data_IF_549905663710
#
_entry.id   IF_549905663710
#
_cell.length_a   1.000
_cell.length_b   1.000
_cell.length_c   1.000
_cell.angle_alpha   90.00
_cell.angle_beta   90.00
_cell.angle_gamma   90.00
#
_symmetry.space_group_name_H-M   'P 1'
#
loop_
_entity.id
_entity.type
_entity.pdbx_description
1 polymer ?
#
# COMPACT_ATOMS: atom_id res chain seq x y z
N UNK A 1 -15.51 50.24 -64.81
CA UNK A 1 -16.26 49.67 -63.68
C UNK A 1 -15.00 49.00 -63.19
N UNK A 2 -15.28 48.92 -61.74
CA UNK A 2 -14.15 48.14 -60.78
C UNK A 2 -14.53 47.51 -60.12
N UNK A 3 -14.06 46.28 -60.97
CA UNK A 3 -14.94 44.86 -59.96
C UNK A 3 -13.81 44.92 -58.78
N UNK A 4 -14.24 44.87 -57.57
CA UNK A 4 -13.36 44.78 -56.31
C UNK A 4 -13.69 43.27 -55.77
N UNK A 5 -12.40 42.73 -56.21
CA UNK A 5 -12.53 40.95 -55.20
C UNK A 5 -12.10 41.66 -53.72
N UNK A 6 -13.40 40.84 -53.33
CA UNK A 6 -13.47 40.49 -51.80
C UNK A 6 -13.04 38.89 -51.08
N UNK A 7 -11.49 39.37 -50.79
CA UNK A 7 -10.46 38.26 -50.24
C UNK A 7 -10.99 37.62 -48.86
N UNK A 8 -11.59 36.62 -48.61
CA UNK A 8 -11.89 35.86 -47.42
C UNK A 8 -10.68 35.57 -46.88
N UNK A 9 -9.95 36.19 -45.97
CA UNK A 9 -9.41 35.94 -45.41
C UNK A 9 -9.61 35.46 -43.87
N UNK A 10 -8.82 34.11 -43.62
CA UNK A 10 -9.14 33.25 -42.56
C UNK A 10 -7.88 33.64 -42.13
N UNK A 11 -8.12 34.11 -40.58
CA UNK A 11 -7.13 34.07 -39.71
C UNK A 11 -6.56 32.59 -38.64
N UNK A 12 -6.16 32.46 -39.35
CA UNK A 12 -4.92 31.08 -39.11
C UNK A 12 -3.95 31.23 -38.67
N UNK A 13 -2.97 30.81 -37.56
CA UNK A 13 -2.12 31.06 -37.19
C UNK A 13 -1.01 29.28 -37.37
N UNK A 14 -0.15 29.53 -38.50
CA UNK A 14 0.59 28.53 -38.80
C UNK A 14 1.88 28.90 -38.72
N UNK A 15 2.49 28.21 -37.50
CA UNK A 15 3.73 28.22 -37.51
C UNK A 15 4.84 26.88 -37.95
N UNK A 16 5.39 27.14 -38.47
CA UNK A 16 6.25 26.47 -39.45
C UNK A 16 5.33 25.61 -40.31
N UNK A 17 4.30 25.92 -41.07
CA UNK A 17 3.44 25.49 -41.22
C UNK A 17 2.54 26.46 -42.37
N UNK A 18 2.21 26.06 -43.68
CA UNK A 18 1.61 26.95 -44.69
C UNK A 18 -0.32 26.42 -44.65
N UNK A 19 -0.37 24.98 -44.06
CA UNK A 19 -1.41 24.59 -43.96
C UNK A 19 -1.93 24.07 -42.80
N UNK A 20 -2.43 25.45 -41.62
CA UNK A 20 -2.28 25.19 -40.46
C UNK A 20 -4.23 24.29 -40.93
N UNK A 21 -4.01 23.07 -39.41
CA UNK A 21 -5.42 22.43 -39.76
C UNK A 21 -6.12 23.02 -38.46
N UNK A 22 -5.99 24.04 -37.46
CA UNK A 22 -6.66 24.39 -36.66
C UNK A 22 -6.61 26.13 -36.67
N UNK A 23 -6.98 26.25 -36.08
CA UNK A 23 -6.58 28.46 -35.62
C UNK A 23 -5.36 28.87 -35.31
N UNK A 24 -4.58 28.07 -34.07
CA UNK A 24 -3.23 28.13 -33.76
C UNK A 24 -2.68 26.33 -34.74
N UNK A 25 -1.89 26.32 -35.25
CA UNK A 25 -1.07 25.07 -35.61
C UNK A 25 0.43 25.44 -35.31
N UNK A 26 1.07 24.18 -34.51
CA UNK A 26 2.30 24.58 -34.47
C UNK A 26 3.39 23.67 -34.86
N UNK A 27 4.00 23.10 -35.90
CA UNK A 27 4.64 22.03 -36.97
C UNK A 27 6.07 22.09 -36.47
N UNK A 28 6.54 21.31 -35.28
CA UNK A 28 8.57 21.16 -35.19
C UNK A 28 8.67 19.95 -34.83
N UNK A 29 9.63 19.26 -35.85
CA UNK A 29 10.35 18.34 -35.31
C UNK A 29 10.85 17.78 -33.97
N UNK A 30 11.22 19.19 -33.52
CA UNK A 30 12.45 19.17 -32.61
C UNK A 30 12.46 20.37 -31.70
N UNK A 31 10.75 21.03 -31.58
CA UNK A 31 11.13 21.93 -30.74
C UNK A 31 9.07 21.87 -29.91
N UNK A 32 9.38 22.01 -28.77
CA UNK A 32 7.57 22.33 -27.43
C UNK A 32 7.30 23.42 -28.03
N UNK A 33 6.35 23.52 -27.28
CA UNK A 33 5.58 24.83 -26.46
C UNK A 33 5.65 24.85 -25.01
N UNK A 34 6.08 26.51 -24.71
CA UNK A 34 6.17 26.95 -23.69
C UNK A 34 5.13 27.35 -23.21
N UNK A 35 4.35 26.48 -22.34
CA UNK A 35 3.12 27.76 -21.52
C UNK A 35 3.64 28.71 -20.71
N UNK A 36 2.88 29.33 -20.08
CA UNK A 36 3.30 30.64 -19.40
C UNK A 36 3.66 29.84 -17.83
N UNK A 37 4.76 30.47 -17.47
CA UNK A 37 5.12 29.84 -15.98
C UNK A 37 4.67 30.50 -14.97
N UNK A 38 3.90 30.37 -14.01
CA UNK A 38 3.20 30.87 -12.76
C UNK A 38 3.47 29.79 -10.95
N UNK A 39 3.27 30.40 -10.48
CA UNK A 39 3.51 30.37 -9.33
C UNK A 39 2.05 30.38 -8.79
N UNK A 40 1.36 29.12 -8.67
CA UNK A 40 -0.11 28.81 -8.18
C UNK A 40 -0.21 28.39 -7.04
N UNK A 41 -1.33 29.32 -6.24
CA UNK A 41 -1.22 28.88 -4.76
C UNK A 41 -2.11 27.94 -4.22
N UNK A 42 -2.68 27.13 -5.19
CA UNK A 42 -3.68 26.54 -4.78
C UNK A 42 -4.32 25.94 -5.34
N UNK A 43 -5.11 24.78 -5.54
CA UNK A 43 -5.80 24.44 -7.00
C UNK A 43 -7.53 25.27 -6.89
N UNK A 44 -7.56 25.21 -6.29
CA UNK A 44 -9.26 26.07 -6.06
C UNK A 44 -9.03 27.89 -6.25
N UNK A 45 -7.75 28.26 -6.70
CA UNK A 45 -7.63 29.65 -6.44
C UNK A 45 -6.96 30.24 -7.67
N UNK A 46 -7.85 30.69 -8.41
CA UNK A 46 -6.66 31.70 -9.43
C UNK A 46 -5.91 32.24 -9.81
N UNK A 47 -5.79 33.22 -9.03
CA UNK A 47 -4.68 33.62 -8.49
C UNK A 47 -3.51 32.91 -8.84
N UNK A 48 -2.36 33.83 -9.30
CA UNK A 48 -2.08 35.15 -10.02
C UNK A 48 -2.62 34.76 -11.48
N UNK A 49 -3.53 33.74 -11.79
CA UNK A 49 -3.58 34.27 -13.21
C UNK A 49 -5.01 34.87 -13.54
N UNK A 50 -5.15 35.78 -14.20
CA UNK A 50 -6.60 36.57 -14.31
C UNK A 50 -6.78 36.64 -15.79
N UNK A 51 -8.16 36.59 -16.35
CA UNK A 51 -8.66 36.93 -17.52
C UNK A 51 -8.36 38.56 -17.67
N UNK A 52 -7.49 38.58 -18.85
CA UNK A 52 -7.13 39.95 -18.93
C UNK A 52 -8.35 41.25 -19.67
N UNK A 53 -9.20 40.22 -20.32
CA UNK A 53 -10.42 41.40 -20.79
C UNK A 53 -11.53 41.76 -19.52
N UNK A 54 -11.38 41.06 -18.24
CA UNK A 54 -12.51 41.34 -17.16
C UNK A 54 -11.31 41.28 -16.01
N UNK A 55 -10.45 41.39 -15.70
CA UNK A 55 -9.54 40.93 -14.75
C UNK A 55 -10.19 39.92 -13.56
N UNK A 56 -11.04 39.35 -13.83
CA UNK A 56 -11.35 37.97 -12.90
C UNK A 56 -10.61 36.80 -12.91
N UNK A 57 -11.54 35.43 -13.01
CA UNK A 57 -11.07 34.17 -12.86
C UNK A 57 -10.79 33.77 -14.79
N UNK A 58 -9.75 33.21 -14.49
CA UNK A 58 -9.43 32.76 -16.05
C UNK A 58 -10.61 32.15 -16.82
N UNK A 59 -10.42 32.28 -18.32
CA UNK A 59 -11.86 31.31 -18.69
C UNK A 59 -11.51 29.85 -18.86
N UNK A 60 -12.14 28.85 -18.86
CA UNK A 60 -11.98 27.43 -19.09
C UNK A 60 -11.31 26.98 -19.74
N UNK A 61 -10.07 26.28 -20.11
CA UNK A 61 -9.23 26.22 -20.97
C UNK A 61 -8.47 26.82 -21.18
N UNK A 62 -7.86 27.60 -20.35
CA UNK A 62 -6.42 28.25 -19.59
C UNK A 62 -5.37 27.20 -18.94
N UNK A 63 -4.34 27.39 -19.80
CA UNK A 63 -3.12 26.62 -19.71
C UNK A 63 -1.84 26.84 -19.10
N UNK A 64 -1.59 26.54 -18.21
CA UNK A 64 -0.30 27.36 -17.64
C UNK A 64 0.91 26.39 -17.09
N UNK A 65 2.11 26.34 -16.58
CA UNK A 65 2.98 25.50 -16.28
C UNK A 65 2.67 25.83 -14.83
N UNK A 66 2.75 25.54 -14.13
CA UNK A 66 3.00 25.78 -12.25
C UNK A 66 4.36 25.38 -12.12
N UNK A 67 5.09 26.22 -11.50
CA UNK A 67 6.21 26.26 -11.10
C UNK A 67 6.05 25.87 -9.19
N UNK A 68 5.61 25.75 -8.36
CA UNK A 68 5.18 25.66 -7.14
C UNK A 68 4.98 24.59 -6.42
N UNK A 69 5.14 24.15 -5.18
CA UNK A 69 4.96 23.30 -4.67
C UNK A 69 4.05 24.16 -3.48
N UNK A 70 2.96 23.09 -3.68
CA UNK A 70 2.18 23.56 -2.07
C UNK A 70 1.94 22.67 -1.11
N UNK A 71 1.92 22.83 0.07
CA UNK A 71 1.59 21.87 1.20
C UNK A 71 0.58 22.05 2.50
N UNK A 72 -0.56 22.22 1.61
CA UNK A 72 -1.90 22.61 2.88
C UNK A 72 -2.51 21.80 2.76
N UNK A 73 -2.57 20.48 1.67
CA UNK A 73 -3.66 19.80 1.89
C UNK A 73 -4.56 19.20 0.56
N UNK A 74 -5.51 19.07 0.42
CA UNK A 74 -6.05 18.40 -0.51
C UNK A 74 -6.23 19.77 -1.74
N UNK A 75 -5.80 20.87 -1.54
CA UNK A 75 -5.88 22.08 -2.41
C UNK A 75 -4.37 22.02 -3.42
N UNK A 76 -3.69 21.36 -2.97
CA UNK A 76 -1.92 21.85 -3.06
C UNK A 76 -1.97 21.73 -4.49
N UNK A 77 -1.39 22.26 -5.15
CA UNK A 77 -0.22 22.15 -6.51
C UNK A 77 1.17 21.50 -6.60
N UNK A 78 1.40 21.23 -7.38
CA UNK A 78 3.15 20.76 -7.94
C UNK A 78 3.22 21.65 -9.21
N UNK A 79 4.81 21.21 -9.31
CA UNK A 79 5.11 21.58 -10.56
C UNK A 79 4.88 20.92 -12.02
N UNK A 80 4.29 20.90 -12.99
CA UNK A 80 3.67 20.71 -13.86
C UNK A 80 2.35 21.56 -14.78
N UNK A 81 2.02 20.83 -15.58
CA UNK A 81 1.01 21.51 -16.59
C UNK A 81 -0.14 21.33 -15.65
N UNK A 82 -0.94 22.25 -16.05
CA UNK A 82 -2.43 22.70 -15.74
C UNK A 82 -3.15 23.16 -16.58
N UNK A 83 -4.81 23.19 -16.41
CA UNK A 83 -5.70 23.76 -17.10
C UNK A 83 -6.73 23.83 -16.14
N UNK A 84 -7.02 25.63 -16.15
CA UNK A 84 -8.38 25.92 -15.62
C UNK A 84 -9.54 25.51 -16.10
N UNK A 85 -10.56 24.69 -15.06
CA UNK A 85 -11.94 24.61 -15.75
C UNK A 85 -12.24 24.05 -14.31
N UNK A 86 -13.81 24.75 -14.42
CA UNK A 86 -14.56 24.24 -13.25
C UNK A 86 -14.24 24.95 -12.39
N UNK A 87 -13.56 26.24 -11.99
CA UNK A 87 -13.00 26.92 -10.51
C UNK A 87 -12.03 26.29 -10.55
N UNK A 88 -11.49 25.34 -10.79
CA UNK A 88 -10.15 24.71 -10.25
C UNK A 88 -8.65 24.94 -11.22
N UNK A 89 -7.97 24.51 -10.66
CA UNK A 89 -6.38 24.37 -11.85
C UNK A 89 -6.52 22.39 -11.67
N UNK A 90 -6.75 21.92 -12.93
CA UNK A 90 -6.55 20.49 -13.11
C UNK A 90 -5.20 20.07 -13.50
N UNK A 91 -4.59 19.60 -12.83
CA UNK A 91 -3.31 18.56 -13.78
C UNK A 91 -3.62 18.03 -14.40
N UNK A 92 -2.60 18.18 -15.85
CA UNK A 92 -2.68 17.34 -16.96
C UNK A 92 -1.21 16.24 -17.14
N UNK A 93 -1.29 15.87 -15.89
CA UNK A 93 -0.34 14.83 -15.37
C UNK A 93 -0.58 13.85 -14.37
N UNK A 94 -0.65 12.57 -14.68
CA UNK A 94 -0.99 11.38 -13.40
C UNK A 94 0.16 11.47 -12.51
N UNK A 95 -0.54 11.53 -10.87
CA UNK A 95 -0.53 11.78 -9.75
C UNK A 95 0.31 10.29 -9.40
N UNK A 96 1.68 10.02 -9.24
CA UNK A 96 2.00 8.38 -8.76
C UNK A 96 3.06 8.48 -7.63
N UNK A 97 2.78 8.08 -6.49
CA UNK A 97 3.65 7.82 -5.19
C UNK A 97 3.10 6.47 -4.86
N UNK A 98 4.56 5.61 -4.67
CA UNK A 98 4.17 4.09 -4.09
C UNK A 98 5.29 3.68 -3.19
N UNK A 99 5.15 3.52 -2.07
CA UNK A 99 6.11 2.93 -1.10
C UNK A 99 6.00 1.60 -0.81
N UNK A 100 6.71 0.17 -0.49
CA UNK A 100 7.09 -0.79 0.41
C UNK A 100 8.00 -0.67 1.47
N UNK A 101 7.00 -1.30 2.46
CA UNK A 101 8.42 -1.46 3.64
C UNK A 101 8.26 -2.92 3.47
N UNK A 102 9.06 -3.89 4.34
CA UNK A 102 9.69 -5.12 3.96
C UNK A 102 10.47 -5.62 5.13
N UNK A 103 9.65 -7.11 5.89
CA UNK A 103 10.29 -7.25 7.02
C UNK A 103 11.95 -7.75 6.22
N UNK A 104 12.56 -7.30 7.20
CA UNK A 104 14.46 -7.44 6.85
C UNK A 104 15.26 -8.81 7.28
N UNK A 105 14.45 -9.44 8.07
CA UNK A 105 14.70 -10.89 8.95
C UNK A 105 14.13 -11.84 7.87
N UNK A 106 15.05 -12.54 7.12
CA UNK A 106 14.45 -13.17 5.92
C UNK A 106 14.84 -14.57 6.03
N UNK A 107 15.84 -15.13 7.05
CA UNK A 107 16.20 -16.06 7.53
C UNK A 107 15.23 -17.23 6.73
N UNK A 108 15.92 -18.70 6.58
CA UNK A 108 14.97 -19.56 6.46
C UNK A 108 13.81 -20.29 7.03
N UNK A 109 14.28 -19.44 8.78
CA UNK A 109 13.14 -19.35 9.27
C UNK A 109 12.34 -18.40 9.89
N UNK A 110 12.41 -17.44 9.24
CA UNK A 110 12.26 -15.87 9.22
C UNK A 110 12.39 -15.75 10.25
N UNK A 111 11.53 -14.80 11.44
CA UNK A 111 11.39 -14.02 12.40
C UNK A 111 10.52 -15.36 13.70
N UNK A 112 11.57 -16.16 14.71
CA UNK A 112 10.72 -16.49 15.37
C UNK A 112 10.25 -16.05 16.79
N UNK A 113 8.89 -16.32 16.99
CA UNK A 113 8.38 -15.58 17.99
C UNK A 113 8.76 -15.90 19.40
N UNK A 114 8.84 -15.00 20.31
CA UNK A 114 9.48 -14.85 21.39
C UNK A 114 7.79 -14.52 22.83
N UNK A 115 7.97 -15.13 23.58
CA UNK A 115 6.90 -14.67 25.16
C UNK A 115 6.81 -13.07 24.60
N UNK A 116 5.22 -12.82 24.47
CA UNK A 116 5.17 -11.12 24.90
C UNK A 116 4.97 -11.31 23.43
N UNK A 117 5.34 -9.78 23.06
CA UNK A 117 5.10 -8.72 21.75
C UNK A 117 6.26 -8.93 21.19
N UNK A 118 6.16 -9.22 19.64
CA UNK A 118 7.26 -9.18 18.93
C UNK A 118 7.61 -8.14 18.40
N UNK A 119 8.53 -7.40 17.84
CA UNK A 119 8.96 -6.10 17.38
C UNK A 119 9.09 -6.93 15.92
N UNK A 120 8.74 -6.56 14.64
CA UNK A 120 9.00 -7.30 13.42
C UNK A 120 10.16 -6.26 12.53
N UNK A 121 11.37 -6.96 12.30
CA UNK A 121 12.31 -6.20 12.00
C UNK A 121 11.95 -5.43 10.69
N UNK A 122 12.71 -4.22 10.24
CA UNK A 122 11.72 -3.29 8.90
C UNK A 122 10.82 -2.91 9.38
N UNK A 123 10.21 -3.10 10.52
CA UNK A 123 8.93 -2.15 10.99
C UNK A 123 9.46 -1.54 11.60
N UNK A 124 10.71 -0.84 12.77
CA UNK A 124 10.61 -0.80 14.47
C UNK A 124 11.16 0.81 13.87
N UNK A 125 10.21 1.49 14.38
CA UNK A 125 10.82 3.30 14.13
C UNK A 125 10.39 3.78 13.00
N UNK A 126 10.03 3.23 11.82
CA UNK A 126 9.88 3.42 10.29
C UNK A 126 8.82 5.01 10.16
N UNK A 127 9.21 5.68 9.19
CA UNK A 127 8.54 6.99 8.55
C UNK A 127 8.11 6.77 6.94
N UNK A 128 6.92 6.76 6.63
CA UNK A 128 6.34 7.30 5.56
C UNK A 128 6.38 8.93 5.50
N UNK A 129 6.30 9.13 4.13
CA UNK A 129 6.53 11.19 3.86
C UNK A 129 5.74 11.06 1.89
N UNK A 130 4.34 10.84 2.33
CA UNK A 130 3.62 11.06 1.06
C UNK A 130 4.43 12.33 0.19
N UNK A 131 4.18 11.88 -1.17
CA UNK A 131 4.35 12.96 -1.86
C UNK A 131 3.39 13.71 -2.40
N UNK A 132 2.28 13.13 -2.55
CA UNK A 132 1.00 14.06 -2.71
C UNK A 132 0.41 14.31 -1.80
N UNK A 133 -0.73 15.07 -1.39
CA UNK A 133 -1.84 15.05 0.01
C UNK A 133 -2.66 14.40 -0.95
N UNK A 134 -3.62 13.61 -0.31
CA UNK A 134 -4.58 12.92 -0.34
C UNK A 134 -4.48 12.13 -0.22
N UNK A 135 -5.62 11.12 -1.14
CA UNK A 135 -5.85 9.62 -0.21
C UNK A 135 -4.80 8.77 -0.29
N UNK A 136 -4.40 8.28 0.24
CA UNK A 136 -3.72 6.39 0.17
C UNK A 136 -4.13 5.17 0.28
N UNK A 137 -3.79 4.44 -0.17
CA UNK A 137 -4.36 2.89 0.00
C UNK A 137 -2.87 2.72 0.87
N UNK A 138 -2.79 2.13 1.98
CA UNK A 138 -2.30 1.38 2.59
C UNK A 138 -2.50 -0.23 2.37
N UNK A 139 -1.74 -0.79 2.06
CA UNK A 139 -2.25 -2.40 2.71
C UNK A 139 -0.98 -3.24 3.18
N UNK A 140 -1.35 -3.90 4.50
CA UNK A 140 -0.46 -4.49 5.76
C UNK A 140 -0.98 -5.83 4.63
N UNK A 141 0.31 -6.66 4.56
CA UNK A 141 0.04 -8.25 4.69
C UNK A 141 1.03 -9.01 5.44
N UNK A 142 0.70 -9.97 5.86
CA UNK A 142 1.57 -10.94 6.95
C UNK A 142 1.35 -12.17 6.58
N UNK A 143 2.01 -12.41 7.42
CA UNK A 143 2.52 -13.80 7.10
C UNK A 143 3.12 -14.82 8.19
N UNK A 144 2.01 -15.76 9.02
CA UNK A 144 2.64 -16.41 10.02
C UNK A 144 2.25 -18.05 9.93
N UNK A 145 3.65 -19.03 10.84
CA UNK A 145 3.13 -20.31 11.17
C UNK A 145 3.21 -20.11 12.24
N UNK A 146 2.51 -21.05 12.96
CA UNK A 146 2.38 -21.54 14.21
C UNK A 146 3.69 -22.75 14.58
N UNK A 147 3.39 -22.74 15.74
CA UNK A 147 4.82 -23.69 16.90
C UNK A 147 4.31 -24.90 16.74
N UNK A 148 4.94 -25.87 17.57
CA UNK A 148 4.21 -27.52 17.66
C UNK A 148 2.92 -27.70 18.37
N UNK A 149 2.09 -28.46 18.04
CA UNK A 149 1.28 -28.76 18.16
C UNK A 149 1.31 -29.61 19.71
N UNK A 150 1.06 -29.52 20.97
CA UNK A 150 1.16 -30.71 22.25
C UNK A 150 1.18 -32.19 21.97
N UNK A 151 2.46 -32.81 22.42
CA UNK A 151 2.03 -34.33 22.13
C UNK A 151 0.96 -35.04 22.92
N UNK A 152 0.34 -35.64 22.66
CA UNK A 152 -0.92 -36.13 23.49
C UNK A 152 0.02 -37.25 23.96
N UNK A 153 -0.70 -37.70 25.51
CA UNK A 153 0.29 -38.85 26.35
C UNK A 153 -0.37 -39.97 25.70
N UNK A 154 0.64 -40.76 25.44
CA UNK A 154 0.36 -42.29 24.83
C UNK A 154 -0.69 -43.28 25.71
N UNK A 155 -1.01 -42.41 26.89
CA UNK A 155 -1.48 -43.37 28.08
C UNK A 155 -2.60 -44.07 28.21
N UNK A 156 -3.29 -43.53 27.03
CA UNK A 156 -4.73 -44.35 26.47
C UNK A 156 -4.33 -46.00 26.00
N UNK A 157 -3.96 -47.04 26.44
CA UNK A 157 -3.68 -47.88 26.00
C UNK A 157 -4.69 -48.85 25.06
N UNK A 158 -6.27 -48.17 25.52
CA UNK A 158 -7.14 -48.56 24.96
C UNK A 158 -7.11 -48.36 23.67
N UNK A 159 -6.89 -47.23 22.97
CA UNK A 159 -8.05 -46.45 21.81
C UNK A 159 -6.25 -46.87 20.51
N UNK A 160 -5.19 -46.85 20.99
CA UNK A 160 -4.00 -47.05 20.04
C UNK A 160 -4.23 -48.11 19.53
N UNK A 161 -4.75 -47.89 18.00
CA UNK A 161 -5.01 -48.64 16.44
C UNK A 161 -2.88 -48.39 16.65
N UNK A 162 -2.02 -49.78 17.00
CA UNK A 162 -0.92 -49.78 16.77
C UNK A 162 -0.21 -49.40 15.38
N UNK A 163 0.55 -48.36 15.31
CA UNK A 163 1.34 -47.76 13.98
C UNK A 163 1.89 -48.65 13.02
N UNK A 164 2.11 -49.88 13.93
CA UNK A 164 3.57 -50.79 13.83
C UNK A 164 3.14 -51.94 11.86
N UNK A 165 2.10 -51.32 11.55
CA UNK A 165 1.45 -52.05 10.25
C UNK A 165 1.84 -51.27 9.03
N UNK A 166 2.55 -50.25 9.08
CA UNK A 166 3.10 -49.62 7.62
C UNK A 166 2.17 -48.81 7.04
N UNK A 167 0.72 -48.36 7.65
CA UNK A 167 0.01 -47.86 6.98
C UNK A 167 -0.26 -45.69 8.10
N UNK A 168 0.75 -45.16 7.29
CA UNK A 168 0.82 -43.69 8.08
C UNK A 168 -0.28 -43.05 7.92
N UNK A 169 -1.16 -43.56 7.16
CA UNK A 169 -3.04 -42.43 7.37
C UNK A 169 -4.01 -43.02 8.60
N UNK A 170 -3.33 -43.83 9.53
CA UNK A 170 -4.63 -44.32 10.55
C UNK A 170 -3.77 -43.31 11.87
N UNK A 171 -4.59 -42.33 11.61
CA UNK A 171 -4.82 -41.90 12.98
C UNK A 171 -6.32 -42.19 13.44
N UNK A 172 -6.38 -42.94 13.61
CA UNK A 172 -8.16 -43.50 14.33
C UNK A 172 -7.41 -43.10 16.05
N UNK A 173 -7.23 -41.82 16.36
CA UNK A 173 -6.78 -41.33 17.75
C UNK A 173 -8.75 -41.78 18.30
N UNK A 174 -9.09 -42.64 18.38
CA UNK A 174 -10.76 -43.16 19.52
C UNK A 174 -10.29 -41.94 20.40
N UNK A 175 -11.62 -41.14 20.78
CA UNK A 175 -11.56 -39.76 21.91
C UNK A 175 -10.63 -38.83 22.06
N UNK A 176 -10.34 -38.56 20.50
CA UNK A 176 -8.59 -38.01 20.69
C UNK A 176 -9.00 -36.80 19.67
N UNK A 177 -9.03 -35.67 19.62
CA UNK A 177 -9.62 -34.17 19.48
C UNK A 177 -8.28 -33.36 18.63
N UNK A 178 -7.35 -33.86 18.78
CA UNK A 178 -5.99 -32.82 18.29
C UNK A 178 -5.38 -33.33 17.63
N UNK A 179 -5.20 -33.46 15.89
CA UNK A 179 -4.48 -33.95 15.38
C UNK A 179 -3.75 -32.52 14.78
N UNK A 180 -5.15 -31.40 14.51
CA UNK A 180 -4.92 -30.29 14.23
C UNK A 180 -5.13 -29.70 15.34
N UNK A 181 -4.36 -28.72 15.70
CA UNK A 181 -4.69 -27.56 16.45
C UNK A 181 -4.35 -26.26 15.96
N UNK A 182 -5.49 -25.42 15.77
CA UNK A 182 -5.30 -24.23 15.63
C UNK A 182 -4.20 -23.02 16.89
N UNK A 183 -3.38 -22.13 16.00
CA UNK A 183 -2.32 -21.10 16.65
C UNK A 183 -2.92 -19.96 16.17
N UNK A 184 -2.46 -18.97 16.90
CA UNK A 184 -3.58 -17.85 16.74
C UNK A 184 -2.81 -16.21 17.37
N UNK A 185 -3.03 -15.40 16.71
CA UNK A 185 -1.98 -13.68 17.25
C UNK A 185 -2.66 -13.08 16.30
N UNK A 186 -1.99 -11.86 16.79
CA UNK A 186 -2.31 -10.79 16.21
C UNK A 186 -0.97 -9.39 16.02
N UNK A 187 -1.26 -9.01 14.65
CA UNK A 187 -0.34 -8.56 14.02
C UNK A 187 -1.07 -6.78 14.68
N UNK A 188 -0.11 -6.19 15.47
CA UNK A 188 -0.82 -4.49 15.73
C UNK A 188 0.25 -3.65 14.55
N UNK A 189 -0.40 -3.17 13.55
CA UNK A 189 0.58 -2.26 12.77
C UNK A 189 0.30 -0.35 13.11
N UNK A 190 0.73 0.07 13.49
CA UNK A 190 0.91 1.37 14.69
C UNK A 190 0.82 2.36 13.49
N UNK A 191 0.18 3.44 13.58
CA UNK A 191 0.53 4.35 11.72
C UNK A 191 0.51 5.87 12.74
N UNK A 192 1.25 6.34 13.13
CA UNK A 192 1.01 7.74 13.31
C UNK A 192 0.04 7.99 14.54
N UNK A 193 0.36 7.22 15.80
CA UNK A 193 -0.53 6.69 16.88
C UNK A 193 -2.36 5.98 16.79
N UNK A 194 -2.34 5.78 15.63
CA UNK A 194 -3.65 4.85 15.32
C UNK A 194 -3.75 2.97 15.07
N UNK A 195 -4.08 2.00 16.02
CA UNK A 195 -3.56 0.71 15.44
C UNK A 195 -4.45 0.49 14.50
N UNK A 196 -3.75 -0.26 13.43
CA UNK A 196 -4.95 -1.52 12.41
C UNK A 196 -4.33 -2.90 13.20
N UNK A 197 -5.46 -3.69 13.62
CA UNK A 197 -5.27 -4.86 13.94
C UNK A 197 -5.40 -5.72 13.21
N UNK A 198 -4.26 -6.66 12.58
CA UNK A 198 -4.73 -7.99 11.71
C UNK A 198 -4.44 -9.33 12.46
N UNK A 199 -5.90 -9.92 12.48
CA UNK A 199 -5.62 -10.71 13.05
C UNK A 199 -5.08 -12.31 12.01
N UNK A 200 -4.20 -13.25 13.07
CA UNK A 200 -3.26 -14.12 12.35
C UNK A 200 -4.02 -15.24 12.87
N UNK A 201 -3.91 -16.52 11.93
CA UNK A 201 -4.11 -17.71 12.38
C UNK A 201 -3.55 -18.83 11.73
N UNK A 202 -2.58 -19.56 12.40
CA UNK A 202 -2.32 -20.76 11.52
C UNK A 202 -2.71 -22.23 12.27
N UNK A 203 -2.27 -23.64 11.42
CA UNK A 203 -2.37 -24.65 12.15
C UNK A 203 -1.02 -25.55 12.29
N UNK A 204 -1.29 -26.02 13.17
CA UNK A 204 -0.12 -27.36 13.57
C UNK A 204 -0.85 -28.33 13.26
N UNK A 205 0.13 -29.64 13.17
CA UNK A 205 -0.14 -30.88 13.38
C UNK A 205 0.29 -32.14 13.80
N UNK A 206 0.37 -32.76 14.81
CA UNK A 206 1.03 -33.73 15.17
C UNK A 206 0.86 -35.38 15.01
N UNK A 207 0.97 -35.86 14.33
CA UNK A 207 1.41 -37.21 13.96
C UNK A 207 2.41 -38.59 14.33
N UNK A 208 2.02 -39.35 15.57
CA UNK A 208 2.69 -40.62 15.72
C UNK A 208 3.91 -40.22 16.10
N UNK A 209 4.70 -39.27 16.14
CA UNK A 209 6.16 -38.87 16.47
C UNK A 209 6.62 -37.82 15.47
N UNK A 210 6.02 -37.65 14.41
CA UNK A 210 6.02 -36.67 13.72
C UNK A 210 5.18 -35.57 13.50
N UNK A 211 5.62 -34.34 13.73
CA UNK A 211 5.73 -33.01 14.22
C UNK A 211 5.24 -31.98 13.11
N UNK A 212 4.27 -31.89 12.40
CA UNK A 212 4.00 -30.82 11.00
C UNK A 212 3.54 -29.53 11.98
N UNK A 213 4.62 -28.41 11.54
CA UNK A 213 4.18 -27.73 11.79
C UNK A 213 3.86 -26.24 10.73
N UNK A 214 3.34 -25.50 11.23
CA UNK A 214 3.68 -23.96 10.18
C UNK A 214 3.20 -24.28 8.88
N UNK A 215 1.80 -24.72 8.89
CA UNK A 215 1.01 -24.81 7.88
C UNK A 215 0.32 -22.66 7.92
N UNK A 216 1.64 -22.13 6.66
CA UNK A 216 1.27 -20.63 6.68
C UNK A 216 0.23 -20.20 6.19
N UNK A 217 -0.28 -19.01 6.90
CA UNK A 217 -1.34 -18.40 6.42
C UNK A 217 -0.90 -17.08 5.86
N UNK A 218 -1.26 -16.14 5.00
CA UNK A 218 -0.85 -14.85 4.80
C UNK A 218 -2.32 -14.30 4.75
N UNK A 219 -2.62 -12.96 5.29
CA UNK A 219 -3.07 -12.24 5.89
C UNK A 219 -3.17 -10.90 4.99
N UNK A 220 -4.06 -10.36 4.46
CA UNK A 220 -4.03 -8.73 4.18
C UNK A 220 -4.82 -7.56 4.87
N UNK A 221 -4.53 -6.86 5.56
CA UNK A 221 -5.69 -5.48 5.60
C UNK A 221 -5.65 -4.19 4.85
N UNK A 222 -6.43 -3.81 4.39
CA UNK A 222 -6.81 -2.62 3.91
C UNK A 222 -7.15 -1.37 4.42
N UNK A 223 -6.23 -0.22 4.50
CA UNK A 223 -7.04 0.60 4.90
C UNK A 223 -6.79 2.29 3.97
N UNK A 224 -7.89 3.08 3.64
CA UNK A 224 -7.43 4.49 3.03
C UNK A 224 -7.47 5.51 4.24
N UNK A 225 -6.22 6.46 4.14
CA UNK A 225 -5.99 7.16 4.73
C UNK A 225 -5.99 8.57 3.94
N UNK A 226 -5.75 9.39 4.73
CA UNK A 226 -6.07 10.92 3.80
C UNK A 226 -4.26 11.72 4.45
N UNK A 227 -3.27 11.60 3.62
CA UNK A 227 -1.83 12.03 4.03
C UNK A 227 -1.71 13.46 3.51
N UNK A 228 -1.00 14.05 3.82
CA UNK A 228 -0.21 15.62 3.62
C UNK A 228 0.76 15.81 3.21
N UNK A 229 1.15 15.73 2.02
CA UNK A 229 2.65 15.78 1.39
C UNK A 229 3.68 16.54 1.97
N UNK A 230 4.82 15.80 2.29
CA UNK A 230 5.85 16.23 3.15
C UNK A 230 5.63 16.12 4.52
N UNK A 231 4.91 15.37 4.88
CA UNK A 231 4.37 14.91 6.51
C UNK A 231 4.91 14.01 6.51
N UNK A 232 5.96 13.42 7.74
CA UNK A 232 6.49 12.54 8.00
C UNK A 232 5.64 11.44 8.84
N UNK A 233 4.86 10.60 8.01
CA UNK A 233 3.99 9.19 9.53
C UNK A 233 5.44 8.93 10.54
N UNK A 234 5.26 8.71 10.99
CA UNK A 234 5.68 7.28 12.13
C UNK A 234 4.61 5.75 11.96
N UNK A 235 5.49 5.11 12.06
CA UNK A 235 5.02 3.70 11.71
C UNK A 235 5.70 2.26 12.41
N UNK A 236 5.31 1.29 13.38
CA UNK A 236 5.79 0.51 13.78
C UNK A 236 4.85 -0.96 13.43
N UNK A 237 5.55 -2.23 12.98
CA UNK A 237 4.40 -3.72 13.86
C UNK A 237 5.54 -4.14 14.41
N UNK A 238 4.40 -4.57 15.09
CA UNK A 238 4.44 -5.74 16.19
C UNK A 238 3.68 -6.71 16.30
N UNK A 239 3.73 -8.14 16.98
CA UNK A 239 3.46 -9.59 16.66
C UNK A 239 3.19 -9.94 18.31
N UNK A 240 1.84 -10.38 18.34
CA UNK A 240 1.75 -10.69 19.75
C UNK A 240 0.96 -12.65 19.59
N UNK A 241 1.70 -13.70 19.65
CA UNK A 241 1.29 -14.80 19.73
C UNK A 241 0.43 -14.99 21.05
N UNK A 242 -1.27 -15.60 21.02
CA UNK A 242 -1.31 -16.19 21.81
C UNK A 242 -1.41 -17.10 22.35
N UNK A 243 -1.43 -17.21 23.59
CA UNK A 243 -1.42 -18.83 24.68
C UNK A 243 -2.41 -19.52 24.14
N UNK A 244 -1.92 -20.90 24.13
CA UNK A 244 -2.89 -22.06 23.80
C UNK A 244 -2.18 -23.73 24.32
N UNK A 245 -3.00 -24.05 24.91
CA UNK A 245 -2.82 -24.84 25.87
C UNK A 245 -2.70 -26.28 25.50
N UNK A 246 -2.98 -26.03 23.89
CA UNK A 246 -2.94 -27.35 23.04
C UNK A 246 -1.54 -27.07 22.20
N UNK A 247 -0.68 -26.07 22.31
CA UNK A 247 0.34 -25.99 21.50
C UNK A 247 1.45 -26.40 22.53
N UNK A 248 2.78 -26.76 22.59
CA UNK A 248 3.65 -27.53 23.29
C UNK A 248 3.89 -25.84 23.61
N UNK A 249 4.71 -25.83 25.67
CA UNK A 249 4.75 -24.57 25.93
C UNK A 249 3.67 -23.83 25.93
N UNK A 250 2.67 -23.73 26.16
CA UNK A 250 1.68 -22.94 26.01
C UNK A 250 1.67 -21.90 24.48
N UNK A 251 2.10 -22.55 23.37
CA UNK A 251 2.31 -21.63 22.09
C UNK A 251 3.31 -19.99 22.25
N UNK A 252 3.56 -20.15 23.23
CA UNK A 252 4.45 -19.02 23.39
C UNK A 252 5.86 -18.42 24.18
N UNK A 253 6.00 -20.25 24.06
CA UNK A 253 7.73 -20.58 24.90
C UNK A 253 8.43 -21.46 24.07
N UNK A 254 9.06 -21.83 23.97
CA UNK A 254 9.87 -23.33 23.48
C UNK A 254 9.38 -23.80 22.75
N UNK A 255 9.04 -25.00 22.25
CA UNK A 255 8.64 -25.15 20.92
C UNK A 255 7.20 -25.21 20.56
N UNK A 256 6.27 -24.41 21.27
CA UNK A 256 4.96 -23.61 20.79
C UNK A 256 5.00 -22.47 20.21
N UNK A 257 6.40 -21.99 19.69
CA UNK A 257 6.71 -20.33 19.52
C UNK A 257 6.29 -20.76 17.69
N UNK A 258 5.65 -19.61 17.39
CA UNK A 258 5.49 -19.77 15.67
C UNK A 258 6.67 -18.74 15.17
N UNK A 259 6.03 -18.29 14.13
CA UNK A 259 7.09 -18.08 13.08
C UNK A 259 6.71 -16.70 11.94
N UNK A 260 7.62 -15.67 11.77
CA UNK A 260 6.61 -14.95 11.10
C UNK A 260 7.90 -14.43 9.75
N UNK A 261 7.02 -14.83 8.61
CA UNK A 261 7.46 -14.00 7.66
C UNK A 261 8.30 -15.30 6.93
N UNK A 262 7.99 -16.54 7.29
CA UNK A 262 9.33 -17.40 6.29
C UNK A 262 8.86 -17.68 4.75
N UNK A 263 9.93 -17.28 3.77
CA UNK A 263 9.81 -17.27 2.91
C UNK A 263 9.17 -16.15 2.13
N UNK A 264 7.80 -15.85 2.57
CA UNK A 264 7.28 -14.46 2.20
C UNK A 264 7.35 -13.56 3.26
N UNK A 265 7.74 -12.63 3.18
CA UNK A 265 7.79 -11.69 4.48
C UNK A 265 6.79 -10.56 4.83
N UNK A 266 6.64 -10.56 5.64
CA UNK A 266 5.25 -9.24 6.04
C UNK A 266 5.69 -8.21 5.57
N UNK A 267 4.83 -7.18 4.95
CA UNK A 267 5.06 -5.97 3.96
C UNK A 267 4.24 -4.81 4.27
N UNK A 268 3.91 -3.63 4.08
CA UNK A 268 2.81 -2.50 3.83
C UNK A 268 3.38 -1.85 3.01
N UNK A 269 2.44 -1.39 1.98
CA UNK A 269 2.41 -1.11 0.82
C UNK A 269 1.43 0.14 1.23
N UNK A 270 2.23 1.57 0.39
CA UNK A 270 1.33 2.72 0.35
C UNK A 270 0.83 3.05 -1.14
N UNK A 271 0.34 3.24 -1.49
CA UNK A 271 -0.22 3.79 -3.08
C UNK A 271 -1.38 4.98 -2.98
N UNK A 272 -0.16 6.36 -3.63
CA UNK A 272 -1.35 7.25 -3.80
C UNK A 272 -2.62 6.98 -4.73
N UNK A 273 -3.46 7.01 -3.98
CA UNK A 273 -4.86 6.83 -5.37
C UNK A 273 -5.70 8.04 -5.81
N UNK A 274 -6.16 9.13 -4.72
CA UNK A 274 -6.18 10.10 -5.33
C UNK A 274 -6.49 11.61 -4.14
N UNK A 275 -6.76 12.70 -4.91
CA UNK A 275 -6.60 13.95 -4.41
C UNK A 275 -7.97 14.25 -3.41
#
# INVERSE_FOLDING_TARGET
MLICFSFLSHSQVGINTTSPEGVLDVNSATSGIVFPRVALTARNVAAPVVNPNTGGAPVNGTYVFNTTTTSTGTNDVYPGLYVWYNNEWVAQYQKSDSKVFEQTNRGAEGLRTVNGVNAIPGFINETFTPKFSGTYRLEIIVNYGGGFAEDKPTSSTTNQVNPGSGHRHRHTYVGDEHNVVSQEGEFTFNFNGTNYNVYANSYSTYNAGQRYYAIWFQTSYIVYLDLVSGVSYDFNMIFNQFENTKIQNNGNSGDGRGYIGVHVPCYAEFNFISD
#
